data_IF_818148753020
#
_entry.id   IF_818148753020
#
_cell.length_a   1.000
_cell.length_b   1.000
_cell.length_c   1.000
_cell.angle_alpha   90.00
_cell.angle_beta   90.00
_cell.angle_gamma   90.00
#
_symmetry.space_group_name_H-M   'P 1'
#
loop_
_entity.id
_entity.type
_entity.pdbx_description
1 polymer ?
#
# COMPACT_ATOMS: atom_id res chain seq x y z
N UNK A 1 -26.67 17.66 -8.63
CA UNK A 1 -26.72 16.33 -8.40
C UNK A 1 -25.47 15.89 -9.40
N UNK A 2 -24.50 16.20 -9.10
CA UNK A 2 -23.11 15.78 -10.24
C UNK A 2 -21.93 15.42 -9.79
N UNK A 3 -22.03 15.72 -8.08
CA UNK A 3 -20.94 15.58 -7.56
C UNK A 3 -20.49 13.94 -6.99
N UNK A 4 -21.60 13.41 -7.31
CA UNK A 4 -21.52 12.00 -6.70
C UNK A 4 -20.96 11.20 -7.76
N UNK A 5 -21.59 11.39 -8.95
CA UNK A 5 -21.28 10.63 -9.95
C UNK A 5 -19.55 10.62 -10.43
N UNK A 6 -19.05 11.37 -10.52
CA UNK A 6 -17.31 11.98 -10.53
C UNK A 6 -17.03 10.91 -9.52
N UNK A 7 -16.76 11.46 -8.00
CA UNK A 7 -16.66 10.53 -7.02
C UNK A 7 -16.89 8.71 -7.29
N UNK A 8 -17.94 8.59 -7.82
CA UNK A 8 -18.86 7.01 -8.05
C UNK A 8 -16.91 6.47 -9.20
N UNK A 9 -17.15 7.85 -9.94
CA UNK A 9 -16.29 6.97 -11.31
C UNK A 9 -14.58 6.87 -10.62
N UNK A 10 -14.42 7.62 -9.85
CA UNK A 10 -13.52 8.19 -9.27
C UNK A 10 -12.44 7.09 -8.63
N UNK A 11 -13.70 6.73 -7.43
CA UNK A 11 -13.45 5.33 -6.83
C UNK A 11 -13.41 3.86 -7.82
N UNK A 12 -14.31 3.84 -8.77
CA UNK A 12 -14.02 2.63 -9.49
C UNK A 12 -12.55 2.72 -10.06
N UNK A 13 -11.85 4.32 -10.64
CA UNK A 13 -10.90 4.08 -11.46
C UNK A 13 -9.72 3.50 -10.35
N UNK A 14 -9.45 3.96 -9.17
CA UNK A 14 -8.36 3.49 -8.39
C UNK A 14 -8.89 2.58 -8.05
N UNK A 15 -9.54 1.61 -7.99
CA UNK A 15 -9.91 0.38 -7.86
C UNK A 15 -9.22 -0.52 -8.48
N UNK A 16 -9.48 0.24 -10.03
CA UNK A 16 -9.05 -0.85 -11.31
C UNK A 16 -7.35 -0.71 -11.47
N UNK A 17 -7.22 0.95 -11.33
CA UNK A 17 -5.72 0.94 -11.12
C UNK A 17 -4.40 0.12 -9.87
N UNK A 18 -5.40 0.09 -8.77
CA UNK A 18 -4.66 -0.52 -7.68
C UNK A 18 -4.83 -2.31 -7.55
N UNK A 19 -5.53 -2.62 -8.42
CA UNK A 19 -6.11 -4.24 -8.69
C UNK A 19 -4.70 -4.29 -9.73
N UNK A 20 -4.64 -3.39 -11.03
CA UNK A 20 -3.26 -3.83 -12.08
C UNK A 20 -2.01 -3.72 -11.99
N UNK A 21 -1.80 -2.75 -10.67
CA UNK A 21 0.10 -2.66 -10.26
C UNK A 21 0.84 -3.97 -9.95
N UNK A 22 -0.34 -4.84 -10.52
CA UNK A 22 0.95 -6.45 -11.02
C UNK A 22 1.70 -6.20 -12.17
N UNK A 23 1.36 -5.07 -12.69
CA UNK A 23 2.27 -4.72 -14.23
C UNK A 23 3.20 -3.52 -13.49
N UNK A 24 4.02 -3.60 -13.63
CA UNK A 24 5.37 -2.66 -13.57
C UNK A 24 4.81 -1.07 -12.70
N UNK A 25 4.83 -0.88 -11.62
CA UNK A 25 5.18 0.55 -11.13
C UNK A 25 6.16 0.78 -11.84
N UNK A 26 6.26 1.95 -11.88
CA UNK A 26 7.67 2.59 -12.82
C UNK A 26 9.03 2.72 -11.56
N UNK A 27 8.10 2.23 -9.90
CA UNK A 27 9.22 2.24 -9.17
C UNK A 27 9.57 0.49 -8.80
N UNK A 28 9.08 -0.16 -10.37
CA UNK A 28 9.80 -2.33 -9.71
C UNK A 28 9.26 -2.66 -8.88
N UNK A 29 8.67 -2.01 -7.43
CA UNK A 29 7.73 -2.92 -6.35
C UNK A 29 6.86 -2.72 -6.13
N UNK A 30 5.76 -3.50 -6.03
CA UNK A 30 4.33 -3.44 -5.71
C UNK A 30 4.19 -2.69 -4.43
N UNK A 31 3.77 -1.65 -4.76
CA UNK A 31 3.24 -0.27 -3.58
C UNK A 31 1.84 -1.02 -2.76
N UNK A 32 1.91 -1.00 -1.64
CA UNK A 32 0.96 -1.61 -1.14
C UNK A 32 -0.18 -0.18 -0.24
N UNK A 33 -1.30 0.13 -0.60
CA UNK A 33 -1.93 1.53 -0.20
C UNK A 33 -3.38 1.37 1.02
N UNK A 34 -3.25 2.24 2.09
CA UNK A 34 -3.96 2.03 3.50
C UNK A 34 -5.59 2.74 2.77
N UNK A 35 -6.36 2.50 3.46
CA UNK A 35 -7.76 3.00 3.01
C UNK A 35 -7.85 5.02 2.62
N UNK A 36 -7.12 5.77 3.75
CA UNK A 36 -6.63 6.81 3.87
C UNK A 36 -6.28 7.44 2.29
N UNK A 37 -5.34 6.69 1.72
CA UNK A 37 -4.22 7.23 0.88
C UNK A 37 -5.29 7.10 -0.52
N UNK A 38 -6.06 5.58 -0.31
CA UNK A 38 -7.23 5.48 -1.42
C UNK A 38 -8.05 6.14 -1.72
N UNK A 39 -8.72 7.19 -0.32
CA UNK A 39 -9.85 7.82 -0.26
C UNK A 39 -9.40 8.69 -0.58
N UNK A 40 -8.03 9.65 -0.47
CA UNK A 40 -7.35 10.76 -0.84
C UNK A 40 -7.21 10.93 -2.73
N UNK A 41 -7.13 9.25 -3.07
CA UNK A 41 -6.85 9.39 -4.47
C UNK A 41 -7.95 9.44 -5.30
N UNK A 42 -9.34 8.68 -4.50
CA UNK A 42 -10.24 9.00 -5.41
C UNK A 42 -10.93 10.48 -5.33
N UNK A 43 -10.66 11.16 -4.38
CA UNK A 43 -11.16 12.69 -4.32
C UNK A 43 -10.34 13.61 -5.41
N UNK A 44 -9.08 12.79 -5.21
CA UNK A 44 -7.97 14.13 -5.89
C UNK A 44 -8.38 13.92 -7.85
N UNK A 45 -8.83 12.50 -7.85
CA UNK A 45 -9.26 11.94 -9.36
C UNK A 45 -10.53 12.54 -9.64
N UNK A 46 -11.83 12.57 -8.67
CA UNK A 46 -12.91 12.95 -8.78
C UNK A 46 -12.93 14.69 -8.85
N UNK A 47 -11.82 15.66 -8.59
CA UNK A 47 -11.77 16.88 -8.87
C UNK A 47 -11.12 16.90 -9.82
N UNK A 48 -10.07 16.01 -10.58
CA UNK A 48 -9.53 16.02 -12.11
C UNK A 48 -10.83 15.92 -13.00
N UNK A 49 -11.55 14.87 -12.92
CA UNK A 49 -12.45 14.56 -13.79
C UNK A 49 -13.54 16.18 -13.58
N UNK A 50 -14.01 16.80 -12.79
CA UNK A 50 -14.54 17.80 -12.56
C UNK A 50 -13.96 19.17 -13.29
N UNK A 51 -12.99 19.02 -12.88
CA UNK A 51 -11.62 20.11 -13.90
C UNK A 51 -12.34 20.10 -15.35
N UNK A 52 -12.00 18.67 -15.93
CA UNK A 52 -12.18 18.05 -16.86
C UNK A 52 -13.45 18.45 -17.90
N UNK A 53 -14.49 18.34 -16.88
CA UNK A 53 -16.46 18.38 -17.37
C UNK A 53 -16.04 19.91 -17.50
N UNK A 54 -15.57 20.73 -16.72
CA UNK A 54 -16.13 22.64 -17.20
C UNK A 54 -15.22 22.92 -18.15
N UNK A 55 -13.98 21.98 -19.10
CA UNK A 55 -13.88 22.26 -20.20
C UNK A 55 -14.50 21.29 -21.18
N UNK A 56 -15.33 20.63 -20.94
CA UNK A 56 -15.77 19.70 -22.26
C UNK A 56 -15.34 18.22 -22.57
N UNK A 57 -14.46 17.86 -21.66
CA UNK A 57 -13.51 16.74 -21.34
C UNK A 57 -14.44 15.68 -20.43
N UNK A 58 -14.38 14.73 -21.19
CA UNK A 58 -14.82 12.84 -20.41
C UNK A 58 -13.89 12.79 -19.85
N UNK A 59 -14.24 11.45 -18.77
CA UNK A 59 -13.75 10.49 -18.50
C UNK A 59 -12.95 9.51 -19.30
N UNK A 60 -13.50 9.78 -20.85
CA UNK A 60 -13.08 8.97 -21.91
C UNK A 60 -12.29 9.73 -22.81
N UNK A 61 -12.23 10.81 -22.69
CA UNK A 61 -11.47 11.60 -23.51
C UNK A 61 -10.01 11.31 -22.84
N UNK A 62 -9.81 11.29 -21.50
CA UNK A 62 -8.97 11.40 -20.48
C UNK A 62 -8.14 10.31 -21.04
N UNK A 63 -8.58 9.17 -20.86
CA UNK A 63 -8.82 7.55 -20.60
C UNK A 63 -7.70 7.05 -22.56
N UNK A 64 -8.22 7.67 -23.58
CA UNK A 64 -7.91 8.16 -24.83
C UNK A 64 -6.08 8.36 -24.93
N UNK A 65 -5.84 9.51 -23.84
CA UNK A 65 -4.38 10.12 -24.16
C UNK A 65 -3.31 9.63 -22.61
N UNK A 66 -4.37 9.49 -21.85
CA UNK A 66 -3.59 8.70 -20.50
C UNK A 66 -4.27 7.97 -19.36
N UNK A 67 -3.73 7.01 -18.42
CA UNK A 67 -4.38 6.90 -17.24
C UNK A 67 -3.85 7.77 -15.91
N UNK A 68 -5.34 8.74 -16.32
CA UNK A 68 -5.36 9.37 -15.10
C UNK A 68 -5.61 8.61 -13.23
N UNK A 69 -6.21 7.40 -13.81
CA UNK A 69 -6.51 6.89 -11.63
C UNK A 69 -4.80 6.52 -11.50
N UNK A 70 -3.94 5.71 -12.69
CA UNK A 70 -3.05 5.50 -12.28
C UNK A 70 -2.22 6.70 -11.95
N UNK A 71 -1.34 8.19 -12.93
CA UNK A 71 -0.66 8.95 -12.14
C UNK A 71 -1.51 9.61 -11.21
N UNK A 72 -2.85 9.22 -10.61
CA UNK A 72 -2.66 9.73 -9.44
C UNK A 72 -2.29 8.75 -8.16
N UNK A 73 -2.33 7.54 -8.27
CA UNK A 73 -2.01 7.03 -7.06
C UNK A 73 -0.43 6.68 -7.67
N UNK A 74 0.06 6.91 -8.68
CA UNK A 74 1.73 6.87 -8.05
C UNK A 74 2.15 8.71 -7.89
N UNK A 75 1.07 9.65 -7.99
CA UNK A 75 1.61 11.06 -7.25
C UNK A 75 1.84 10.86 -5.89
N UNK A 76 1.00 9.83 -5.43
CA UNK A 76 0.66 10.17 -3.90
C UNK A 76 1.24 8.78 -3.18
N UNK A 77 1.52 8.15 -4.37
CA UNK A 77 2.34 6.89 -3.81
C UNK A 77 4.13 7.59 -3.42
N UNK A 78 4.25 8.59 -4.38
CA UNK A 78 5.61 9.46 -4.34
C UNK A 78 5.52 10.23 -3.28
N UNK A 79 4.43 10.73 -3.00
CA UNK A 79 4.51 11.43 -1.69
C UNK A 79 4.60 10.79 -0.54
N UNK A 80 4.05 9.92 -0.18
CA UNK A 80 4.46 8.96 0.77
C UNK A 80 5.23 7.85 1.24
N UNK A 81 6.07 7.35 0.25
CA UNK A 81 7.05 7.01 -0.20
C UNK A 81 8.08 7.49 -0.47
N UNK A 82 8.74 8.65 -0.72
CA UNK A 82 9.83 9.66 -0.66
C UNK A 82 9.79 10.73 0.45
N UNK A 83 11.01 11.07 0.34
CA UNK A 83 11.19 12.33 1.47
C UNK A 83 10.66 12.79 2.47
N UNK A 84 10.01 11.34 3.61
CA UNK A 84 9.38 11.84 4.58
C UNK A 84 10.54 12.51 5.41
N UNK A 85 10.21 13.20 5.90
CA UNK A 85 10.81 14.57 6.81
C UNK A 85 10.34 13.90 8.14
N UNK A 86 11.37 13.21 8.91
CA UNK A 86 10.53 13.16 10.32
C UNK A 86 11.34 13.58 11.21
N UNK A 87 10.99 14.40 12.40
CA UNK A 87 11.58 14.55 13.51
C UNK A 87 11.68 13.05 14.39
N UNK A 88 12.77 12.78 15.42
CA UNK A 88 12.83 11.51 16.31
C UNK A 88 11.79 11.19 17.28
N UNK A 89 11.24 12.33 17.48
CA UNK A 89 9.88 11.65 18.15
C UNK A 89 8.94 11.60 17.42
N UNK A 90 8.36 11.84 16.63
CA UNK A 90 7.38 11.81 15.44
C UNK A 90 7.84 10.18 15.30
N UNK A 91 8.91 9.59 14.41
CA UNK A 91 9.46 8.89 13.96
C UNK A 91 9.24 7.59 15.47
N UNK A 92 9.58 7.67 16.60
CA UNK A 92 9.35 7.19 17.79
C UNK A 92 7.76 7.38 17.75
N UNK A 93 6.81 7.79 17.83
CA UNK A 93 5.43 8.14 18.24
C UNK A 93 4.64 6.94 17.00
N UNK A 94 4.54 6.97 15.75
CA UNK A 94 4.12 6.65 14.94
C UNK A 94 4.70 4.76 15.07
N UNK A 95 5.91 4.35 15.56
CA UNK A 95 6.28 3.30 15.82
C UNK A 95 6.10 2.27 16.77
N UNK A 96 5.93 3.59 17.95
CA UNK A 96 5.29 2.99 19.20
C UNK A 96 3.65 2.52 18.67
N UNK A 97 3.19 3.61 18.04
CA UNK A 97 1.57 3.16 17.97
C UNK A 97 1.51 2.45 17.16
N UNK A 98 2.30 2.02 15.96
CA UNK A 98 1.86 0.74 14.87
C UNK A 98 2.42 -0.85 16.14
N UNK A 99 3.56 -0.60 16.78
CA UNK A 99 3.71 -1.53 17.75
C UNK A 99 2.44 -2.03 18.87
N UNK A 100 1.61 -1.28 19.41
CA UNK A 100 1.01 -1.14 20.44
C UNK A 100 -0.28 -1.45 19.63
N UNK A 101 -0.94 -0.93 18.02
CA UNK A 101 -1.55 -1.42 17.50
C UNK A 101 -1.66 -2.83 16.39
N UNK A 102 -0.45 -2.96 16.94
CA UNK A 102 -0.34 -4.96 16.35
C UNK A 102 -0.25 -5.76 17.46
N UNK A 103 -0.23 -5.64 18.80
CA UNK A 103 -0.26 -5.93 19.77
C UNK A 103 -2.02 -5.74 20.31
N UNK A 104 -2.55 -4.48 20.20
CA UNK A 104 -4.02 -5.12 20.26
C UNK A 104 -4.77 -5.85 19.72
N UNK A 105 -4.37 -6.20 18.49
CA UNK A 105 -4.75 -7.15 17.25
C UNK A 105 -4.18 -8.38 17.01
N UNK A 106 -3.83 -8.99 18.24
CA UNK A 106 -3.18 -10.31 19.16
C UNK A 106 -2.18 -10.94 18.54
N UNK A 107 -1.23 -10.12 17.89
CA UNK A 107 -0.46 -10.34 16.94
C UNK A 107 1.35 -10.21 17.95
N UNK A 108 2.07 -11.22 17.84
CA UNK A 108 3.21 -11.36 17.94
C UNK A 108 4.05 -10.45 17.67
N UNK A 109 4.68 -9.57 18.65
CA UNK A 109 5.50 -8.21 17.76
C UNK A 109 6.62 -8.42 18.40
N UNK A 110 7.51 -8.18 17.87
CA UNK A 110 9.15 -7.97 18.56
C UNK A 110 9.60 -6.68 18.14
N UNK A 111 9.83 -6.02 18.65
CA UNK A 111 10.44 -4.80 18.54
C UNK A 111 11.59 -4.55 17.94
N UNK A 112 11.96 -3.19 17.39
CA UNK A 112 13.67 -2.99 17.09
C UNK A 112 13.77 -2.31 15.91
N UNK A 113 14.77 -1.78 15.18
CA UNK A 113 14.96 -1.05 14.32
C UNK A 113 13.97 -1.21 13.38
N UNK A 114 13.50 -2.62 12.73
CA UNK A 114 12.29 -2.61 12.24
C UNK A 114 11.67 -3.40 12.93
N UNK A 115 10.56 -3.69 13.20
CA UNK A 115 9.33 -4.50 14.07
C UNK A 115 9.35 -5.53 13.21
N UNK A 116 9.60 -6.66 13.60
CA UNK A 116 9.24 -8.61 13.32
C UNK A 116 7.71 -8.48 14.05
N UNK A 117 6.82 -8.87 13.36
CA UNK A 117 5.32 -9.20 13.24
C UNK A 117 5.88 -10.98 12.67
N UNK A 118 5.25 -11.93 13.94
CA UNK A 118 5.14 -13.52 13.11
C UNK A 118 4.21 -13.93 12.84
N UNK A 119 3.61 -14.72 12.33
CA UNK A 119 2.47 -14.96 11.02
C UNK A 119 1.98 -15.78 12.30
N UNK A 120 0.62 -15.27 12.36
CA UNK A 120 -0.34 -16.03 13.46
C UNK A 120 -0.74 -17.72 13.28
N UNK A 121 -0.84 -18.66 13.80
CA UNK A 121 -1.06 -20.02 13.75
C UNK A 121 -2.10 -20.29 12.28
N UNK A 122 -1.56 -21.15 11.15
CA UNK A 122 -2.89 -21.23 10.47
C UNK A 122 -3.21 -20.11 9.23
N UNK A 123 -2.09 -19.18 9.69
CA UNK A 123 -1.95 -17.85 8.41
C UNK A 123 -1.42 -18.14 7.16
N UNK A 124 -1.23 -17.53 6.27
CA UNK A 124 -0.54 -17.35 5.27
C UNK A 124 1.08 -17.97 5.68
N UNK A 125 1.78 -18.52 4.68
CA UNK A 125 3.51 -18.36 4.97
C UNK A 125 4.12 -17.89 4.48
N UNK A 126 5.23 -16.68 4.51
CA UNK A 126 5.95 -15.95 4.21
C UNK A 126 7.13 -16.68 4.10
N UNK A 127 8.08 -16.28 3.32
CA UNK A 127 9.33 -16.87 3.48
C UNK A 127 9.93 -17.68 2.35
N UNK A 128 11.34 -18.10 2.03
CA UNK A 128 11.86 -19.18 0.81
C UNK A 128 11.16 -20.38 1.48
N UNK A 129 10.44 -21.02 0.18
CA UNK A 129 9.89 -22.38 0.03
C UNK A 129 9.30 -23.06 1.01
N UNK A 130 8.36 -21.56 1.65
CA UNK A 130 7.30 -21.96 2.79
C UNK A 130 7.60 -22.17 3.85
N UNK A 131 8.95 -21.63 4.55
CA UNK A 131 9.38 -21.43 5.85
C UNK A 131 8.54 -20.23 6.56
N UNK A 132 8.40 -20.66 7.53
CA UNK A 132 7.27 -19.77 8.10
C UNK A 132 8.32 -18.60 8.89
N UNK A 133 8.94 -17.19 7.94
CA UNK A 133 9.57 -16.26 8.71
C UNK A 133 8.32 -15.52 8.76
N UNK A 134 8.85 -14.58 9.25
CA UNK A 134 8.16 -13.32 10.15
C UNK A 134 8.25 -11.95 9.06
N UNK A 135 6.95 -11.09 8.94
CA UNK A 135 6.80 -9.71 8.29
C UNK A 135 7.83 -8.84 9.09
N UNK A 136 8.31 -7.98 8.60
CA UNK A 136 9.10 -7.04 9.10
C UNK A 136 9.05 -5.42 8.38
N UNK A 137 8.49 -4.67 9.28
CA UNK A 137 8.00 -3.42 9.02
C UNK A 137 9.13 -1.90 9.65
N UNK A 138 9.03 -1.08 8.94
CA UNK A 138 9.89 -0.06 8.83
C UNK A 138 9.20 1.33 8.78
N UNK A 139 9.36 2.31 9.36
CA UNK A 139 9.26 3.75 8.97
C UNK A 139 10.68 4.47 8.99
N UNK A 140 10.78 4.73 7.35
CA UNK A 140 12.46 5.26 6.89
C UNK A 140 11.91 6.57 6.59
N UNK A 141 13.22 7.27 5.90
CA UNK A 141 13.02 8.45 4.75
C UNK A 141 12.19 8.35 3.73
N UNK A 142 11.88 6.94 3.24
CA UNK A 142 11.21 6.42 2.33
C UNK A 142 9.86 6.23 2.45
N UNK A 143 9.86 6.19 4.15
CA UNK A 143 7.82 6.01 4.05
C UNK A 143 8.22 4.83 4.75
N UNK A 144 6.84 4.08 4.76
CA UNK A 144 6.80 3.00 5.31
C UNK A 144 7.02 2.02 4.46
N UNK A 145 7.36 0.63 4.65
CA UNK A 145 7.80 -0.38 4.21
C UNK A 145 7.59 -2.17 4.66
N UNK A 146 7.31 -3.23 3.68
CA UNK A 146 7.23 -4.14 4.78
C UNK A 146 8.11 -5.11 3.83
N UNK A 147 9.17 -5.98 4.22
CA UNK A 147 9.11 -7.55 3.34
C UNK A 147 9.23 -8.49 4.49
N UNK A 148 9.97 -9.67 4.00
CA UNK A 148 10.14 -11.10 5.34
C UNK A 148 11.54 -10.81 5.75
N UNK A 149 11.45 -10.83 6.82
CA UNK A 149 12.56 -10.83 8.06
C UNK A 149 13.54 -12.17 7.73
N UNK A 150 14.10 -12.32 5.99
CA UNK A 150 14.84 -13.18 6.30
C UNK A 150 15.96 -12.47 5.26
N UNK A 151 17.21 -13.61 5.27
CA UNK A 151 18.47 -12.70 4.53
C UNK A 151 18.62 -12.89 3.11
N UNK A 152 17.68 -13.77 2.64
CA UNK A 152 17.58 -13.77 1.12
C UNK A 152 16.04 -12.93 0.77
N UNK A 153 15.89 -11.93 1.46
CA UNK A 153 14.10 -11.54 1.52
C UNK A 153 14.41 -10.61 0.25
N UNK A 154 13.48 -10.53 -0.85
CA UNK A 154 12.96 -9.68 -1.92
C UNK A 154 12.97 -8.29 -1.85
N UNK A 155 13.20 -6.86 -2.25
CA UNK A 155 12.89 -6.26 -1.75
C UNK A 155 11.96 -5.60 -1.12
N UNK A 156 12.45 -4.25 -0.32
CA UNK A 156 10.84 -4.50 0.50
C UNK A 156 9.72 -3.91 -0.14
N UNK A 157 8.76 -4.13 -0.33
CA UNK A 157 7.42 -3.37 -0.82
C UNK A 157 7.07 -1.53 0.48
N UNK A 158 7.12 -1.19 -0.61
CA UNK A 158 6.29 0.13 0.06
C UNK A 158 5.07 0.25 0.33
N UNK A 159 4.43 0.82 1.41
CA UNK A 159 3.61 1.10 2.00
C UNK A 159 3.45 2.18 1.91
N UNK A 160 2.30 2.89 0.93
CA UNK A 160 1.71 4.33 0.72
C UNK A 160 1.29 4.38 2.25
N UNK A 161 1.08 5.53 3.31
CA UNK A 161 0.98 5.38 4.15
C UNK A 161 1.43 7.19 4.53
N UNK A 162 0.23 8.01 5.36
CA UNK A 162 0.65 9.09 6.19
C UNK A 162 1.86 8.18 7.56
N UNK A 163 3.19 9.36 7.74
CA UNK A 163 3.92 8.70 8.51
C UNK A 163 3.70 9.31 9.80
N UNK A 164 1.90 8.95 10.68
CA UNK A 164 1.54 9.84 11.62
C UNK A 164 1.00 8.22 12.38
N UNK A 165 0.51 8.77 13.80
CA UNK A 165 -0.23 7.77 14.27
C UNK A 165 -1.09 7.73 13.78
N UNK A 166 -2.53 7.76 12.88
CA UNK A 166 -3.26 7.39 12.32
C UNK A 166 -2.67 6.50 10.89
N UNK A 167 -2.00 6.68 10.38
CA UNK A 167 -1.08 6.21 9.34
C UNK A 167 -0.59 4.59 10.04
N UNK A 168 0.20 5.21 11.25
CA UNK A 168 0.67 3.47 11.92
C UNK A 168 -0.49 2.67 12.19
N UNK A 169 -1.92 3.01 12.62
CA UNK A 169 -3.11 2.17 12.58
C UNK A 169 -3.72 1.56 11.58
N UNK A 170 -3.54 2.46 10.20
CA UNK A 170 -3.89 1.72 9.07
C UNK A 170 -2.60 0.88 8.40
N UNK A 171 -1.41 0.94 8.85
CA UNK A 171 -0.57 0.09 8.45
C UNK A 171 -0.86 -0.88 9.13
N UNK A 172 -0.92 -1.32 10.97
CA UNK A 172 -1.33 -2.29 11.77
C UNK A 172 -2.38 -2.80 10.83
N UNK A 173 -3.73 -2.39 10.83
CA UNK A 173 -4.84 -2.97 10.15
C UNK A 173 -4.39 -3.85 8.68
N UNK A 174 -3.59 -3.48 7.75
CA UNK A 174 -2.92 -3.72 6.24
C UNK A 174 -2.33 -5.00 7.08
N UNK A 175 -1.46 -4.83 7.25
CA UNK A 175 -0.52 -5.80 8.29
C UNK A 175 -1.17 -7.56 8.70
N UNK A 176 -2.12 -6.78 9.61
CA UNK A 176 -2.98 -7.99 9.81
C UNK A 176 -3.67 -8.68 9.10
N UNK A 177 -4.56 -7.98 7.89
CA UNK A 177 -4.92 -8.70 6.42
C UNK A 177 -4.28 -9.28 6.21
N UNK A 178 -3.36 -9.14 5.67
CA UNK A 178 -2.08 -9.85 5.09
C UNK A 178 -1.58 -11.02 5.88
N UNK A 179 -1.11 -11.14 7.21
CA UNK A 179 -1.21 -12.20 8.05
C UNK A 179 -2.44 -13.00 8.13
N UNK A 180 -3.41 -12.50 7.58
CA UNK A 180 -4.51 -13.32 7.98
C UNK A 180 -5.12 -14.08 6.47
N UNK A 181 -4.31 -13.36 5.80
CA UNK A 181 -5.23 -14.04 4.54
C UNK A 181 -6.03 -13.41 4.01
N UNK A 182 -6.42 -12.01 4.59
CA UNK A 182 -7.60 -11.45 3.77
C UNK A 182 -7.32 -10.20 3.06
N UNK A 183 -5.93 -10.10 2.69
CA UNK A 183 -5.79 -9.15 2.05
C UNK A 183 -4.58 -10.02 0.91
N UNK A 184 -4.47 -10.14 -0.17
CA UNK A 184 -3.76 -10.81 -1.08
C UNK A 184 -1.97 -10.52 -0.83
N UNK A 185 -1.36 -11.34 -0.75
CA UNK A 185 0.25 -11.74 -0.49
C UNK A 185 0.84 -10.97 -1.30
N UNK A 186 1.57 -9.97 -0.57
CA UNK A 186 2.45 -8.83 -1.77
C UNK A 186 3.70 -9.18 -2.26
N UNK A 187 4.21 -10.43 -1.50
CA UNK A 187 5.46 -11.69 -1.71
C UNK A 187 5.39 -12.62 -2.43
N UNK A 188 3.94 -12.71 -2.98
CA UNK A 188 3.81 -14.28 -4.53
C UNK A 188 4.64 -13.55 -5.80
N UNK A 189 5.46 -14.90 -5.68
CA UNK A 189 5.36 -15.02 -7.15
C UNK A 189 4.58 -14.37 -8.17
N UNK A 190 4.41 -13.91 -9.17
CA UNK A 190 3.58 -14.51 -10.36
C UNK A 190 3.55 -15.46 -10.54
N UNK A 191 2.79 -16.31 -10.71
CA UNK A 191 2.47 -17.79 -11.54
C UNK A 191 3.62 -17.98 -12.91
N UNK A 192 4.70 -18.48 -12.69
CA UNK A 192 4.80 -18.74 -14.56
C UNK A 192 3.57 -19.68 -14.86
N UNK A 193 3.29 -18.87 -15.93
CA UNK A 193 2.19 -19.66 -17.33
C UNK A 193 3.61 -20.22 -17.44
N UNK A 194 3.32 -21.98 -17.04
CA UNK A 194 4.35 -22.95 -18.36
C UNK A 194 4.06 -22.83 -19.60
N UNK A 195 4.97 -22.91 -20.16
CA UNK A 195 4.46 -22.99 -21.90
C UNK A 195 4.09 -23.97 -22.20
N UNK A 196 2.44 -24.19 -22.43
CA UNK A 196 2.00 -25.55 -22.70
C UNK A 196 2.89 -25.87 -24.16
N UNK A 197 3.25 -27.29 -23.55
CA UNK A 197 3.65 -27.96 -24.92
C UNK A 197 2.85 -28.36 -25.77
#
# INVERSE_FOLDING_TARGET
MSDTTALDAAQVGIRMATRDLGGRALYGARVLYVPSVLAEAADLLAKMYEAGQHHGITPEDWAAVTSLPTGVVDALAARYCSHVKLTSTELHTARDTLIGELGTKGLTVRPGLRIAVDPPAGGPRFGYQGQEAPLSLALTSGGWDIRVDEPASDRPHPIAAPATEEGAREVAELVRKILCGEAPNPFAHPAVKEPSA
#
